data_IF_284262686818
#
_entry.id   IF_284262686818
#
_cell.length_a   1.000
_cell.length_b   1.000
_cell.length_c   1.000
_cell.angle_alpha   90.00
_cell.angle_beta   90.00
_cell.angle_gamma   90.00
#
_symmetry.space_group_name_H-M   'P 1'
#
loop_
_entity.id
_entity.type
_entity.pdbx_description
1 polymer ?
#
# COMPACT_ATOMS: atom_id res chain seq x y z
N UNK A 1 10.92 5.85 -14.41
CA UNK A 1 11.65 4.45 -13.53
C UNK A 1 10.35 3.04 -13.66
N UNK A 2 10.27 1.96 -13.31
CA UNK A 2 9.53 1.75 -12.79
C UNK A 2 8.05 1.94 -11.96
N UNK A 3 7.53 1.53 -12.94
CA UNK A 3 5.83 1.33 -11.57
C UNK A 3 6.06 0.62 -10.41
N UNK A 4 5.67 1.26 -9.09
CA UNK A 4 5.78 0.22 -8.08
C UNK A 4 4.46 -0.04 -7.65
N UNK A 5 4.04 -0.93 -7.67
CA UNK A 5 2.57 -1.38 -6.74
C UNK A 5 2.99 -1.44 -4.97
N UNK A 6 1.92 -1.93 -4.37
CA UNK A 6 2.13 -1.28 -3.01
C UNK A 6 2.58 -1.80 -2.32
N UNK A 7 3.92 -0.94 -1.34
CA UNK A 7 3.94 -1.56 0.00
C UNK A 7 3.48 -1.34 1.31
N UNK A 8 2.17 -2.11 1.77
CA UNK A 8 1.81 -1.68 2.57
C UNK A 8 1.90 -2.85 3.95
N UNK A 9 0.80 -2.65 4.83
CA UNK A 9 0.30 -2.99 5.94
C UNK A 9 -0.71 -3.41 5.59
N UNK A 10 -1.33 -4.76 5.46
CA UNK A 10 -2.63 -5.19 4.65
C UNK A 10 -3.15 -5.99 5.97
N UNK A 11 -4.50 -5.24 6.14
CA UNK A 11 -5.75 -5.88 7.19
C UNK A 11 -6.08 -6.80 6.75
N UNK A 12 -6.47 -8.16 7.30
CA UNK A 12 -6.79 -9.23 7.17
C UNK A 12 -8.98 -8.95 7.32
N UNK A 13 -9.14 -8.54 5.98
CA UNK A 13 -10.84 -8.53 5.97
C UNK A 13 -11.50 -10.04 6.79
N UNK A 14 -10.86 -10.72 6.46
CA UNK A 14 -11.59 -12.33 7.27
C UNK A 14 -11.88 -11.70 8.61
N UNK A 15 -10.85 -10.87 9.36
CA UNK A 15 -11.08 -10.51 10.93
C UNK A 15 -11.97 -9.84 10.76
N UNK A 16 -13.14 -10.11 11.81
CA UNK A 16 -14.49 -9.07 11.91
C UNK A 16 -14.01 -7.62 12.74
N UNK A 17 -13.47 -7.31 13.39
CA UNK A 17 -12.13 -6.03 13.74
C UNK A 17 -12.25 -5.13 12.83
N UNK A 18 -11.77 -5.72 11.65
CA UNK A 18 -11.25 -4.75 10.55
C UNK A 18 -12.45 -4.96 9.33
N UNK A 19 -13.97 -5.47 9.53
CA UNK A 19 -15.05 -5.54 8.57
C UNK A 19 -15.59 -3.70 8.70
N UNK A 20 -15.48 -2.92 9.38
CA UNK A 20 -15.58 -1.55 9.05
C UNK A 20 -14.74 -0.59 8.65
N UNK A 21 -14.95 0.01 7.87
CA UNK A 21 -14.29 0.65 6.77
C UNK A 21 -13.87 2.10 7.64
N UNK A 22 -14.38 2.70 8.52
CA UNK A 22 -14.28 3.83 9.67
C UNK A 22 -12.55 3.31 10.76
N UNK A 23 -13.11 2.10 11.08
CA UNK A 23 -12.55 1.22 11.86
C UNK A 23 -10.87 1.16 10.85
N UNK A 24 -10.76 1.13 9.76
CA UNK A 24 -9.22 1.07 8.60
C UNK A 24 -8.92 2.09 8.76
N UNK A 25 -9.42 3.12 8.33
CA UNK A 25 -8.84 4.21 8.21
C UNK A 25 -8.46 5.56 9.49
N UNK A 26 -9.41 4.70 10.46
CA UNK A 26 -8.57 4.85 12.04
C UNK A 26 -7.12 4.95 12.30
N UNK A 27 -7.23 3.05 12.34
CA UNK A 27 -5.80 2.51 12.24
C UNK A 27 -4.54 3.56 10.84
N UNK A 28 -5.10 3.58 9.87
CA UNK A 28 -4.40 4.31 9.12
C UNK A 28 -3.40 5.57 9.50
N UNK A 29 -4.90 6.49 10.11
CA UNK A 29 -4.38 7.62 10.09
C UNK A 29 -3.83 8.10 11.51
N UNK A 30 -3.03 6.36 12.51
CA UNK A 30 -2.19 6.80 13.40
C UNK A 30 -0.88 6.06 13.06
N UNK A 31 -0.85 5.68 11.67
CA UNK A 31 0.61 5.48 10.96
C UNK A 31 1.64 6.14 10.29
N UNK A 32 2.41 6.84 11.07
CA UNK A 32 3.47 7.89 11.23
C UNK A 32 4.55 7.58 10.10
N UNK A 33 5.11 7.55 9.13
CA UNK A 33 6.13 7.69 8.73
C UNK A 33 7.05 8.45 8.63
N UNK A 34 6.67 9.56 8.43
CA UNK A 34 7.47 10.79 8.04
C UNK A 34 8.21 11.26 9.59
N UNK A 35 8.52 10.27 10.78
CA UNK A 35 8.91 10.61 12.02
C UNK A 35 9.90 9.57 11.46
N UNK A 36 10.00 9.05 12.05
CA UNK A 36 11.49 7.54 12.79
C UNK A 36 11.72 7.01 11.23
N UNK A 37 10.57 6.76 10.51
CA UNK A 37 10.97 5.92 9.60
C UNK A 37 11.44 6.52 8.07
N UNK A 38 11.07 7.88 8.24
CA UNK A 38 11.72 8.31 6.98
C UNK A 38 12.07 10.11 7.47
N UNK A 39 12.56 10.27 8.50
CA UNK A 39 13.48 11.23 8.69
C UNK A 39 14.46 11.74 7.74
N UNK A 40 15.22 11.02 6.75
CA UNK A 40 16.11 11.57 6.03
C UNK A 40 15.22 11.68 4.49
N UNK A 41 14.19 11.33 4.03
CA UNK A 41 13.28 12.02 3.09
C UNK A 41 13.64 10.46 2.15
N UNK A 42 14.45 9.80 2.28
CA UNK A 42 14.84 8.56 1.23
C UNK A 42 13.43 8.12 0.94
N UNK A 43 12.71 7.65 1.42
CA UNK A 43 11.29 6.83 0.97
C UNK A 43 10.14 8.27 0.74
N UNK A 44 9.53 7.36 -0.52
CA UNK A 44 8.36 8.43 -0.50
C UNK A 44 6.83 7.68 -0.09
N UNK A 45 5.84 8.43 0.42
CA UNK A 45 4.79 7.71 0.74
C UNK A 45 3.75 7.12 -0.22
N UNK A 46 3.63 5.83 -0.26
CA UNK A 46 2.85 5.80 -1.08
C UNK A 46 1.13 6.36 -0.85
N UNK A 47 0.66 6.31 -2.28
CA UNK A 47 -0.53 7.12 -1.92
C UNK A 47 -1.76 6.18 -3.10
N UNK A 48 -1.44 5.38 -3.80
CA UNK A 48 -1.65 4.81 -4.93
C UNK A 48 -1.52 3.19 -4.97
N UNK A 49 -2.23 1.93 -5.26
CA UNK A 49 -1.47 1.24 -5.56
C UNK A 49 -0.87 1.08 -6.78
N UNK A 50 -0.67 1.94 -7.27
CA UNK A 50 0.02 1.86 -8.95
C UNK A 50 1.48 3.12 -8.72
N UNK A 51 1.96 3.16 -7.74
CA UNK A 51 2.81 4.13 -7.34
C UNK A 51 3.82 4.32 -8.47
N UNK A 52 4.46 5.88 -8.31
CA UNK A 52 5.47 5.76 -9.47
C UNK A 52 5.26 6.05 -10.89
N UNK A 53 4.13 6.02 -11.10
CA UNK A 53 3.83 5.61 -12.47
C UNK A 53 2.11 6.83 -12.89
N UNK A 54 2.20 6.59 -14.49
CA UNK A 54 0.95 7.14 -14.98
C UNK A 54 -0.45 6.84 -14.74
N UNK A 55 -0.05 5.12 -14.22
CA UNK A 55 -1.61 4.70 -14.04
C UNK A 55 -2.07 4.89 -12.89
N UNK A 56 -1.20 5.46 -11.43
CA UNK A 56 -2.18 6.36 -10.33
C UNK A 56 -3.19 6.80 -10.49
N UNK A 57 -4.48 6.80 -10.03
CA UNK A 57 -5.45 7.98 -9.67
C UNK A 57 -4.74 9.16 -9.18
N UNK A 58 -4.90 10.64 -9.71
CA UNK A 58 -4.83 11.99 -9.90
C UNK A 58 -5.95 12.71 -10.14
N UNK A 59 -5.94 13.93 -8.98
CA UNK A 59 -7.31 14.55 -9.11
C UNK A 59 -8.49 14.31 -9.09
N UNK A 60 -9.53 14.96 -9.78
CA UNK A 60 -10.48 14.38 -9.46
C UNK A 60 -10.77 13.12 -10.85
N UNK A 61 -11.93 12.08 -10.96
CA UNK A 61 -12.07 11.22 -11.75
C UNK A 61 -12.63 11.62 -12.89
N UNK A 62 -11.73 11.05 -14.06
CA UNK A 62 -12.41 11.74 -15.91
C UNK A 62 -13.50 11.05 -16.19
N UNK A 63 -14.39 12.27 -16.95
CA UNK A 63 -15.31 11.16 -17.80
C UNK A 63 -15.76 9.58 -17.82
N UNK A 64 -14.04 9.29 -18.52
CA UNK A 64 -14.03 8.03 -18.47
C UNK A 64 -13.82 6.87 -17.48
N UNK A 65 -13.02 7.55 -16.06
CA UNK A 65 -13.34 6.95 -14.74
C UNK A 65 -14.41 6.58 -14.57
N UNK A 66 -15.42 7.84 -14.81
CA UNK A 66 -16.65 7.82 -13.99
C UNK A 66 -17.54 6.83 -14.71
N UNK A 67 -17.69 6.78 -15.77
CA UNK A 67 -18.45 5.49 -16.59
C UNK A 67 -17.90 3.98 -16.24
N UNK A 68 -17.01 3.51 -15.30
CA UNK A 68 -16.79 2.59 -15.29
C UNK A 68 -17.17 2.79 -13.25
N UNK A 69 -17.05 3.99 -13.19
CA UNK A 69 -17.36 3.61 -11.62
C UNK A 69 -18.29 3.59 -10.89
N UNK A 70 -19.36 4.43 -12.11
CA UNK A 70 -21.29 4.96 -11.65
C UNK A 70 -21.55 3.25 -11.52
N UNK A 71 -21.85 2.09 -12.19
CA UNK A 71 -22.75 1.47 -12.09
C UNK A 71 -22.87 0.92 -10.51
N UNK A 72 -21.57 1.37 -9.89
CA UNK A 72 -20.95 0.57 -8.61
C UNK A 72 -21.57 1.95 -7.53
N UNK A 73 -21.86 2.85 -7.89
CA UNK A 73 -21.78 4.15 -6.88
C UNK A 73 -22.80 4.32 -5.61
N UNK A 74 -23.23 2.82 -5.34
CA UNK A 74 -24.53 2.56 -4.03
C UNK A 74 -23.63 1.76 -3.44
N UNK A 75 -22.59 0.56 -3.55
CA UNK A 75 -21.49 0.35 -3.36
C UNK A 75 -20.39 0.66 -2.22
N UNK A 76 -19.86 1.76 -3.54
CA UNK A 76 -18.69 2.73 -3.58
C UNK A 76 -18.53 3.52 -2.47
N UNK A 77 -17.67 4.01 -1.53
CA UNK A 77 -17.37 5.05 -0.91
C UNK A 77 -17.62 6.27 -1.70
N UNK A 78 -18.76 7.39 -1.18
CA UNK A 78 -18.55 8.68 -1.79
C UNK A 78 -17.33 9.28 -2.25
N UNK A 79 -16.09 9.39 -1.79
CA UNK A 79 -14.64 9.66 -1.77
C UNK A 79 -14.01 8.96 -2.78
N UNK A 80 -14.77 7.85 -3.26
CA UNK A 80 -14.53 7.50 -4.82
C UNK A 80 -14.30 8.51 -6.08
N UNK A 81 -15.60 8.59 -6.25
CA UNK A 81 -15.99 9.98 -6.87
C UNK A 81 -14.96 11.39 -7.12
N UNK A 82 -14.47 11.42 -5.65
CA UNK A 82 -13.88 12.65 -4.94
C UNK A 82 -12.18 12.90 -5.79
N UNK A 83 -11.58 13.52 -5.48
CA UNK A 83 -10.26 13.70 -5.40
C UNK A 83 -9.29 12.33 -5.39
N UNK A 84 -8.74 11.80 -5.99
CA UNK A 84 -7.19 10.51 -5.45
C UNK A 84 -6.83 10.70 -3.94
N UNK A 85 -7.08 10.02 -3.99
CA UNK A 85 -6.35 9.64 -2.06
C UNK A 85 -5.11 10.09 -2.28
N UNK A 86 -4.64 10.37 -1.29
CA UNK A 86 -3.86 10.56 -0.35
C UNK A 86 -3.32 10.27 0.82
N UNK A 87 -2.40 9.10 1.42
CA UNK A 87 -2.14 9.21 2.43
C UNK A 87 -1.86 9.74 3.69
N UNK A 88 -2.34 9.69 5.12
CA UNK A 88 -2.54 11.02 5.60
C UNK A 88 -0.64 10.77 6.30
N UNK A 89 -0.26 11.98 5.80
CA UNK A 89 1.02 12.42 6.34
C UNK A 89 1.39 13.35 7.43
N UNK A 90 2.34 13.48 8.41
CA UNK A 90 2.69 14.14 9.62
C UNK A 90 3.73 15.35 9.11
N UNK A 91 4.87 15.39 7.96
CA UNK A 91 6.05 16.04 7.61
C UNK A 91 6.51 16.10 9.09
N UNK A 92 6.75 15.14 9.63
CA UNK A 92 7.41 15.00 10.92
C UNK A 92 6.98 15.94 12.08
N UNK A 93 6.06 16.41 12.28
CA UNK A 93 5.34 17.55 13.25
C UNK A 93 4.20 16.95 13.95
N UNK A 94 4.59 17.10 15.33
CA UNK A 94 3.96 16.08 15.93
C UNK A 94 2.04 17.09 16.40
N UNK A 95 1.63 18.22 16.15
CA UNK A 95 0.55 18.77 16.05
C UNK A 95 -0.25 17.91 14.57
N UNK A 96 0.36 18.08 13.81
CA UNK A 96 -0.54 16.87 12.91
C UNK A 96 -0.93 15.40 12.78
N UNK A 97 -0.04 15.11 13.73
CA UNK A 97 0.27 13.58 14.09
C UNK A 97 -1.00 13.17 15.12
N UNK A 98 -1.21 14.91 15.80
CA UNK A 98 -2.22 14.52 17.04
C UNK A 98 -3.80 15.05 16.55
N UNK A 99 -3.85 16.05 15.37
CA UNK A 99 -4.20 15.58 14.77
C UNK A 99 -5.69 14.38 14.08
N UNK A 100 -4.41 13.73 13.24
CA UNK A 100 -4.59 12.58 12.65
C UNK A 100 -5.18 11.40 14.24
N UNK A 101 -4.88 11.76 14.78
CA UNK A 101 -5.31 10.53 16.50
C UNK A 101 -6.52 10.85 16.71
N UNK A 102 -6.99 12.61 16.75
CA UNK A 102 -8.25 12.83 17.08
C UNK A 102 -9.25 12.59 15.54
N UNK A 103 -8.62 13.09 14.93
CA UNK A 103 -9.42 11.94 13.83
C UNK A 103 -9.66 10.54 13.75
N UNK A 104 -9.50 9.90 14.00
CA UNK A 104 -8.75 8.58 14.00
C UNK A 104 -9.48 8.47 15.47
N UNK A 105 -9.60 8.56 16.79
CA UNK A 105 -10.35 8.54 17.76
C UNK A 105 -12.37 8.72 17.21
N UNK A 106 -12.26 10.16 16.88
CA UNK A 106 -13.86 10.19 16.43
C UNK A 106 -14.78 8.47 15.33
N UNK A 107 -13.93 8.55 14.40
CA UNK A 107 -13.93 7.40 13.48
C UNK A 107 -14.41 5.94 14.29
N UNK A 108 -13.45 6.11 15.61
CA UNK A 108 -13.72 4.76 16.04
C UNK A 108 -14.87 4.98 16.82
N UNK A 109 -15.16 5.82 17.45
CA UNK A 109 -16.27 6.33 18.25
C UNK A 109 -17.58 5.87 17.50
N UNK A 110 -17.79 6.56 16.72
CA UNK A 110 -18.73 6.35 15.71
C UNK A 110 -19.20 4.93 15.03
N UNK A 111 -17.58 4.30 14.96
CA UNK A 111 -17.95 3.05 14.80
C UNK A 111 -18.16 1.81 16.05
N UNK A 112 -18.52 2.44 16.97
CA UNK A 112 -19.05 2.03 18.60
C UNK A 112 -17.58 1.22 19.27
N UNK A 113 -16.62 1.89 19.18
CA UNK A 113 -15.34 1.38 19.95
C UNK A 113 -15.55 2.69 21.34
N UNK A 114 -15.30 2.25 22.32
CA UNK A 114 -15.69 3.06 23.55
C UNK A 114 -14.49 2.79 24.17
N UNK A 115 -13.93 4.42 25.12
CA UNK A 115 -12.81 4.64 25.58
C UNK A 115 -12.93 3.58 27.30
N UNK A 116 -12.66 2.87 27.92
CA UNK A 116 -13.48 2.06 29.15
C UNK A 116 -11.84 2.96 29.86
N UNK A 117 -12.75 2.89 31.36
CA UNK A 117 -11.74 3.39 32.46
C UNK A 117 -10.61 2.75 32.83
N UNK A 118 -10.09 1.47 32.23
CA UNK A 118 -8.75 0.97 32.27
C UNK A 118 -8.29 1.52 30.63
N UNK A 119 -8.84 2.44 30.08
CA UNK A 119 -7.86 3.58 28.57
C UNK A 119 -7.35 2.58 28.40
N UNK A 120 -8.67 1.71 27.50
CA UNK A 120 -8.48 0.76 26.45
C UNK A 120 -9.93 1.05 25.73
N UNK A 121 -9.80 0.67 24.57
CA UNK A 121 -11.17 0.87 23.64
C UNK A 121 -11.45 -0.46 23.79
N UNK A 122 -13.04 -0.49 23.67
CA UNK A 122 -13.75 -1.61 23.76
C UNK A 122 -15.22 -1.37 23.25
N UNK A 123 -15.51 -2.60 22.39
CA UNK A 123 -16.54 -2.57 21.38
C UNK A 123 -17.85 -2.88 22.37
N UNK A 124 -19.08 -3.28 21.91
CA UNK A 124 -20.25 -3.33 22.38
C UNK A 124 -20.54 -4.35 23.71
N UNK A 125 -19.27 -5.46 23.21
CA UNK A 125 -19.34 -6.62 23.85
C UNK A 125 -18.38 -6.54 25.26
N UNK A 126 -17.89 -5.44 25.35
CA UNK A 126 -16.66 -5.21 26.03
C UNK A 126 -15.43 -5.50 25.59
N UNK A 127 -15.16 -6.29 24.73
CA UNK A 127 -13.84 -6.76 23.57
C UNK A 127 -12.93 -5.80 23.43
N UNK A 128 -11.86 -6.16 24.14
CA UNK A 128 -10.71 -5.26 23.76
C UNK A 128 -10.38 -5.04 22.75
N UNK A 129 -9.80 -3.62 22.04
CA UNK A 129 -9.15 -3.43 20.67
C UNK A 129 -7.94 -3.59 20.81
N UNK A 130 -7.94 -5.19 20.07
CA UNK A 130 -6.92 -5.78 20.15
C UNK A 130 -6.38 -6.46 18.81
N UNK A 131 -5.14 -6.49 18.47
CA UNK A 131 -5.22 -7.40 17.36
C UNK A 131 -3.51 -7.79 17.20
N UNK A 132 -2.83 -8.62 16.41
CA UNK A 132 -1.60 -9.17 15.98
C UNK A 132 -1.35 -8.49 14.81
N UNK A 133 0.16 -8.16 14.33
CA UNK A 133 0.90 -7.88 13.42
C UNK A 133 2.12 -8.73 13.41
N UNK A 134 2.04 -9.86 12.32
CA UNK A 134 2.77 -10.75 12.33
C UNK A 134 3.48 -10.37 11.43
N UNK A 135 5.00 -10.90 11.42
CA UNK A 135 6.28 -10.23 10.35
C UNK A 135 7.26 -11.35 10.88
N UNK A 136 8.06 -12.07 10.02
CA UNK A 136 9.31 -12.59 10.19
C UNK A 136 10.87 -11.70 10.33
N UNK A 137 10.31 -10.27 10.34
CA UNK A 137 11.15 -9.79 9.93
C UNK A 137 11.75 -9.22 11.71
N UNK A 138 13.24 -9.27 12.54
CA UNK A 138 13.39 -8.62 13.50
C UNK A 138 13.61 -6.67 13.31
N UNK A 139 13.03 -5.94 14.39
CA UNK A 139 13.53 -4.57 14.45
C UNK A 139 12.21 -4.33 13.47
N UNK A 140 10.94 -4.06 13.52
CA UNK A 140 9.95 -3.89 12.47
C UNK A 140 9.99 -2.47 12.94
N UNK A 141 9.55 -1.92 11.59
CA UNK A 141 9.51 -0.29 11.38
C UNK A 141 7.96 0.12 11.88
N UNK A 142 7.34 -1.11 12.61
CA UNK A 142 5.72 -1.01 13.51
C UNK A 142 5.94 -0.47 14.63
N UNK A 143 7.33 -0.21 15.24
CA UNK A 143 7.55 0.13 17.10
C UNK A 143 6.43 1.07 17.00
N UNK A 144 6.96 2.21 16.32
CA UNK A 144 6.44 3.53 16.75
C UNK A 144 4.86 3.71 16.59
N UNK A 145 4.43 2.68 15.74
CA UNK A 145 3.47 2.76 15.45
C UNK A 145 2.37 1.93 16.74
N UNK A 146 3.00 0.93 17.37
CA UNK A 146 2.45 0.52 18.56
C UNK A 146 2.06 1.11 19.35
N UNK A 147 3.63 2.18 19.53
CA UNK A 147 3.31 4.08 20.59
C UNK A 147 2.13 4.39 20.16
N UNK A 148 1.43 4.96 18.97
CA UNK A 148 0.41 5.75 18.46
C UNK A 148 -1.22 4.81 18.44
N UNK A 149 -1.10 3.94 18.41
CA UNK A 149 -2.30 2.94 18.34
C UNK A 149 -2.49 3.13 19.80
N UNK A 150 -1.38 2.70 21.16
CA UNK A 150 -1.84 2.34 22.49
C UNK A 150 -2.19 4.22 23.04
N UNK A 151 -1.97 5.38 22.45
CA UNK A 151 -2.66 6.60 22.54
C UNK A 151 -3.74 6.66 22.24
N UNK A 152 -4.56 5.85 21.66
CA UNK A 152 -6.04 5.61 21.34
C UNK A 152 -6.19 4.48 22.75
N UNK A 153 -5.76 3.55 23.07
CA UNK A 153 -6.32 2.33 23.93
C UNK A 153 -6.41 1.21 22.33
N UNK A 154 -5.48 1.68 21.51
CA UNK A 154 -5.64 0.34 21.03
C UNK A 154 -4.17 -0.54 21.21
N UNK A 155 -4.23 -2.24 21.42
CA UNK A 155 -3.07 -2.95 21.95
C UNK A 155 -2.84 -3.27 20.39
N UNK A 156 -1.49 -3.08 19.65
CA UNK A 156 -1.06 -4.25 18.56
C UNK A 156 -0.19 -4.72 18.93
N UNK A 157 -0.25 -6.34 19.54
CA UNK A 157 0.91 -7.25 19.32
C UNK A 157 1.72 -7.67 18.60
N UNK A 158 3.29 -7.33 17.93
CA UNK A 158 3.90 -7.60 17.37
C UNK A 158 4.51 -8.82 17.37
N UNK A 159 4.28 -9.67 16.63
CA UNK A 159 4.42 -10.93 16.54
C UNK A 159 5.54 -11.42 15.34
N UNK A 160 7.29 -11.66 15.92
CA UNK A 160 7.81 -11.80 15.39
C UNK A 160 7.79 -13.90 15.15
N UNK A 161 8.18 -14.12 13.84
CA UNK A 161 8.33 -15.67 14.10
C UNK A 161 9.28 -16.04 12.84
N UNK A 162 9.61 -17.56 12.71
CA UNK A 162 10.33 -17.76 11.90
C UNK A 162 9.91 -17.62 9.95
N UNK A 163 10.31 -17.68 9.12
CA UNK A 163 9.82 -17.55 8.24
C UNK A 163 9.27 -18.31 7.12
N UNK A 164 9.67 -20.16 7.41
CA UNK A 164 8.92 -21.22 7.31
C UNK A 164 7.33 -20.89 7.97
N UNK A 165 6.91 -20.80 9.98
CA UNK A 165 5.62 -20.10 10.43
C UNK A 165 5.18 -19.09 9.51
N UNK A 166 5.94 -18.18 9.22
CA UNK A 166 5.05 -16.95 8.73
C UNK A 166 4.70 -17.14 7.34
N UNK A 167 5.12 -18.12 6.14
CA UNK A 167 4.56 -18.66 4.74
C UNK A 167 3.39 -19.35 5.61
N UNK A 168 3.60 -20.64 6.63
CA UNK A 168 2.76 -21.33 6.84
C UNK A 168 1.35 -20.37 7.13
N UNK A 169 1.40 -19.19 8.37
CA UNK A 169 0.20 -18.51 8.35
C UNK A 169 -0.54 -17.53 7.21
N UNK A 170 0.72 -17.14 6.49
CA UNK A 170 0.13 -16.34 5.26
C UNK A 170 -0.60 -17.34 4.54
N UNK A 171 -0.43 -18.57 3.94
CA UNK A 171 -1.05 -19.70 3.22
C UNK A 171 -2.05 -20.02 3.89
N UNK A 172 -2.51 -20.11 5.37
CA UNK A 172 -3.75 -20.03 5.73
C UNK A 172 -4.62 -19.00 6.64
N UNK A 173 -4.01 -17.98 5.36
CA UNK A 173 -4.54 -16.38 6.18
C UNK A 173 -4.96 -16.34 7.85
N UNK A 174 -4.27 -16.68 8.28
CA UNK A 174 -3.81 -16.95 10.12
C UNK A 174 -3.26 -15.76 10.42
N UNK A 175 -3.49 -14.25 10.59
CA UNK A 175 -3.23 -13.41 10.82
C UNK A 175 -4.02 -12.17 11.31
N UNK A 176 -3.68 -10.99 11.78
CA UNK A 176 -4.94 -10.08 11.57
C UNK A 176 -4.29 -9.10 10.45
N UNK A 177 -3.21 -8.80 10.64
CA UNK A 177 -1.91 -7.55 9.69
C UNK A 177 -0.51 -8.44 9.26
N UNK A 178 -0.17 -8.20 8.20
CA UNK A 178 0.98 -8.25 7.44
C UNK A 178 1.61 -7.43 7.02
N UNK A 179 2.85 -7.23 6.55
CA UNK A 179 3.68 -6.53 5.40
C UNK A 179 3.86 -6.99 4.69
N UNK A 180 3.05 -6.23 3.02
CA UNK A 180 3.82 -7.08 2.13
C UNK A 180 4.20 -6.49 1.15
N UNK A 181 5.57 -6.20 0.71
CA UNK A 181 6.05 -5.11 -0.71
C UNK A 181 5.58 -6.19 -1.90
N UNK A 182 4.82 -5.47 -2.58
CA UNK A 182 4.18 -6.29 -3.82
C UNK A 182 5.51 -5.58 -4.97
N UNK A 183 5.32 -6.27 -6.09
CA UNK A 183 6.28 -6.06 -7.27
C UNK A 183 6.26 -4.50 -8.04
N UNK A 184 7.29 -4.47 -9.00
CA UNK A 184 7.41 -2.87 -9.46
C UNK A 184 6.95 -3.68 -11.27
N UNK A 185 6.69 -2.68 -12.11
CA UNK A 185 5.70 -2.99 -13.34
C UNK A 185 6.03 -1.92 -14.21
N UNK A 186 6.08 -2.83 -15.78
CA UNK A 186 6.59 -1.14 -16.65
C UNK A 186 4.69 -1.37 -16.90
N UNK A 187 3.62 -1.99 -17.20
CA UNK A 187 2.39 -1.70 -17.59
C UNK A 187 1.67 -2.67 -16.24
N UNK A 188 0.57 -1.81 -15.95
CA UNK A 188 -0.28 -2.80 -14.73
C UNK A 188 -0.99 -3.96 -15.64
N UNK A 189 -0.68 -5.03 -14.72
CA UNK A 189 -1.66 -6.54 -15.12
C UNK A 189 -2.55 -6.71 -14.67
N UNK A 190 -3.36 -7.26 -15.38
CA UNK A 190 -4.86 -7.45 -14.86
C UNK A 190 -4.87 -8.86 -14.09
N UNK A 191 -4.09 -9.56 -14.40
CA UNK A 191 -4.00 -10.84 -13.69
C UNK A 191 -3.02 -10.69 -12.23
N UNK A 192 -2.39 -10.29 -12.36
CA UNK A 192 -1.94 -9.84 -10.96
C UNK A 192 -2.74 -9.35 -10.31
N UNK A 193 -3.21 -8.19 -10.41
CA UNK A 193 -4.73 -7.62 -9.93
C UNK A 193 -5.80 -8.54 -9.43
N UNK A 194 -6.37 -9.33 -9.79
CA UNK A 194 -6.96 -10.61 -9.81
C UNK A 194 -6.12 -11.19 -8.75
N UNK A 195 -5.17 -11.66 -8.67
CA UNK A 195 -4.31 -12.36 -7.34
C UNK A 195 -4.63 -11.69 -6.23
N UNK A 196 -4.33 -10.29 -6.33
CA UNK A 196 -4.23 -9.30 -5.44
C UNK A 196 -5.37 -9.00 -4.59
N UNK A 197 -6.43 -8.58 -5.26
CA UNK A 197 -7.92 -8.47 -5.00
C UNK A 197 -9.12 -8.52 -5.59
N UNK A 198 -8.76 -9.74 -6.37
CA UNK A 198 -9.98 -10.47 -6.86
C UNK A 198 -11.12 -10.84 -6.33
N UNK A 199 -12.02 -11.18 -6.06
CA UNK A 199 -13.19 -10.98 -5.16
C UNK A 199 -12.66 -13.68 -5.14
N UNK A 200 -12.66 -13.84 -5.90
CA UNK A 200 -12.23 -15.27 -6.19
C UNK A 200 -10.79 -15.93 -5.63
N UNK A 201 -10.02 -15.30 -5.60
CA UNK A 201 -8.55 -15.18 -4.93
C UNK A 201 -8.60 -15.16 -3.88
N UNK A 202 -9.20 -14.45 -2.68
CA UNK A 202 -9.80 -14.14 -1.59
C UNK A 202 -10.16 -15.62 -0.98
N UNK A 203 -10.93 -16.87 -1.54
CA UNK A 203 -11.70 -17.71 -0.92
C UNK A 203 -9.95 -19.27 -1.37
N UNK A 204 -9.27 -18.94 -2.58
CA UNK A 204 -8.33 -19.72 -2.89
C UNK A 204 -7.21 -19.60 -1.45
N UNK A 205 -7.11 -21.10 -0.94
CA UNK A 205 -5.96 -21.36 0.02
C UNK A 205 -4.22 -20.78 -0.41
N UNK A 206 -3.71 -19.99 0.06
CA UNK A 206 -2.66 -19.71 -0.73
C UNK A 206 -2.38 -19.01 -1.64
N UNK A 207 -3.53 -18.01 -1.74
CA UNK A 207 -3.34 -16.95 -2.69
C UNK A 207 -2.67 -15.90 -2.45
N UNK A 208 -2.19 -14.85 -3.03
CA UNK A 208 -1.95 -13.25 -2.60
C UNK A 208 -2.82 -11.98 -2.51
N UNK A 209 -4.21 -12.59 -2.20
CA UNK A 209 -5.20 -11.71 -1.71
C UNK A 209 -5.44 -11.93 -0.09
N UNK A 210 -4.44 -11.40 0.55
CA UNK A 210 -3.77 -11.34 1.49
C UNK A 210 -4.84 -10.42 2.95
N UNK A 211 -5.42 -9.41 2.13
CA UNK A 211 -6.60 -8.74 2.23
C UNK A 211 -8.04 -9.26 2.66
N UNK A 212 -8.27 -10.25 1.51
CA UNK A 212 -9.16 -11.38 1.69
C UNK A 212 -10.68 -10.44 0.97
N UNK A 213 -10.26 -9.62 0.07
CA UNK A 213 -10.86 -8.56 -0.59
C UNK A 213 -12.16 -9.07 -1.29
N UNK A 214 -13.05 -9.09 -1.30
CA UNK A 214 -14.21 -9.16 -2.30
C UNK A 214 -15.03 -8.24 -2.64
N UNK A 215 -14.97 -7.92 -3.82
CA UNK A 215 -15.63 -6.88 -4.39
C UNK A 215 -16.11 -6.77 -5.59
N UNK A 216 -17.65 -6.70 -5.96
CA UNK A 216 -18.42 -6.58 -7.39
C UNK A 216 -17.34 -5.49 -8.47
N UNK A 217 -17.50 -4.40 -7.47
CA UNK A 217 -16.60 -3.30 -8.46
C UNK A 217 -15.19 -3.35 -8.95
N UNK A 218 -14.52 -4.40 -7.43
CA UNK A 218 -13.07 -4.30 -8.41
C UNK A 218 -12.86 -5.35 -9.43
N UNK A 219 -13.75 -6.66 -9.15
CA UNK A 219 -13.44 -7.89 -10.33
C UNK A 219 -14.44 -7.37 -11.45
N UNK A 220 -14.88 -5.95 -11.86
CA UNK A 220 -15.35 -5.46 -12.98
C UNK A 220 -14.35 -4.40 -13.77
N UNK A 221 -13.82 -3.80 -12.91
CA UNK A 221 -12.41 -2.89 -13.07
C UNK A 221 -11.00 -3.92 -13.51
N UNK A 222 -10.93 -5.10 -13.12
CA UNK A 222 -9.68 -5.80 -13.21
C UNK A 222 -10.56 -6.14 -14.53
N UNK A 223 -11.60 -6.58 -14.48
CA UNK A 223 -12.10 -7.47 -16.50
C UNK A 223 -12.03 -5.87 -17.08
N UNK A 224 -12.09 -4.96 -16.57
CA UNK A 224 -11.88 -3.77 -17.87
C UNK A 224 -10.34 -3.18 -18.05
N UNK A 225 -9.35 -3.60 -16.91
CA UNK A 225 -7.95 -3.86 -17.33
C UNK A 225 -7.71 -4.57 -18.40
N UNK A 226 -8.29 -5.59 -18.19
CA UNK A 226 -8.14 -7.05 -19.14
C UNK A 226 -8.07 -7.04 -20.54
N UNK A 227 -9.60 -5.92 -20.65
CA UNK A 227 -10.39 -5.67 -22.01
C UNK A 227 -9.60 -4.88 -22.50
N UNK A 228 -8.74 -3.84 -22.11
CA UNK A 228 -7.92 -2.49 -22.62
C UNK A 228 -7.42 -2.87 -24.17
N UNK A 229 -7.71 -2.56 -24.80
CA UNK A 229 -6.65 -2.53 -26.30
C UNK A 229 -5.84 -0.90 -26.58
N UNK A 230 -5.86 -0.04 -25.50
CA UNK A 230 -5.05 1.05 -25.89
C UNK A 230 -4.63 1.31 -24.28
N UNK A 231 -3.53 2.09 -24.52
CA UNK A 231 -2.98 2.41 -22.97
C UNK A 231 -3.94 3.92 -22.25
N UNK A 232 -4.62 4.29 -23.03
CA UNK A 232 -5.55 5.45 -22.02
C UNK A 232 -6.80 4.26 -21.75
N UNK A 233 -7.39 3.22 -22.45
CA UNK A 233 -8.24 2.48 -21.58
C UNK A 233 -7.65 2.15 -20.41
N UNK A 234 -6.29 1.37 -20.25
CA UNK A 234 -5.50 0.85 -19.57
C UNK A 234 -4.99 1.43 -18.08
N UNK A 235 -5.01 2.75 -18.62
CA UNK A 235 -5.17 3.95 -17.69
C UNK A 235 -6.21 4.45 -17.22
N UNK A 236 -7.50 4.59 -17.53
CA UNK A 236 -8.67 4.96 -16.99
C UNK A 236 -8.82 3.66 -16.27
N UNK A 237 -9.15 2.18 -16.76
CA UNK A 237 -9.32 1.35 -15.56
C UNK A 237 -8.25 1.65 -14.36
N UNK A 238 -7.19 1.38 -14.95
CA UNK A 238 -5.89 1.53 -13.57
C UNK A 238 -6.23 2.31 -12.66
N UNK A 239 -6.85 3.68 -12.93
CA UNK A 239 -7.07 4.44 -12.07
C UNK A 239 -8.21 4.82 -11.53
N UNK A 240 -9.09 3.82 -12.29
CA UNK A 240 -11.15 3.47 -11.42
C UNK A 240 -10.21 2.46 -10.69
N UNK A 241 -9.73 1.61 -10.44
CA UNK A 241 -9.33 0.72 -9.22
C UNK A 241 -8.90 1.27 -8.47
N UNK A 242 -7.62 2.14 -8.44
CA UNK A 242 -6.73 2.80 -7.64
C UNK A 242 -7.67 3.61 -6.89
N UNK A 243 -8.72 4.10 -7.22
CA UNK A 243 -9.72 4.97 -6.18
C UNK A 243 -10.19 3.89 -5.22
N UNK A 244 -11.21 3.28 -5.86
CA UNK A 244 -11.75 1.82 -5.42
C UNK A 244 -11.03 1.48 -4.21
N UNK A 245 -9.59 0.96 -4.76
CA UNK A 245 -9.08 -0.19 -3.55
C UNK A 245 -8.26 1.06 -2.22
N UNK A 246 -7.85 1.99 -2.42
CA UNK A 246 -7.92 3.49 -1.98
C UNK A 246 -8.09 3.80 -1.08
N UNK A 247 -9.33 4.29 -1.47
CA UNK A 247 -10.82 4.97 -0.49
C UNK A 247 -11.38 4.03 0.10
N UNK A 248 -11.26 2.49 -0.09
CA UNK A 248 -11.57 1.24 0.78
C UNK A 248 -10.73 1.25 2.25
N UNK A 249 -9.52 1.46 2.51
CA UNK A 249 -8.80 1.13 3.10
C UNK A 249 -8.06 -0.42 3.48
N UNK A 250 -8.27 -0.94 2.57
CA UNK A 250 -8.31 -2.46 3.16
C UNK A 250 -6.26 -2.89 3.55
N UNK A 251 -6.03 -1.68 3.33
CA UNK A 251 -4.33 -1.63 3.57
C UNK A 251 -4.29 -0.14 4.00
N UNK A 252 -2.95 -0.34 4.83
CA UNK A 252 -2.14 1.26 5.31
C UNK A 252 -1.00 1.25 4.10
N UNK A 253 -0.74 2.08 3.29
CA UNK A 253 0.12 2.54 2.05
C UNK A 253 1.40 2.67 3.17
N UNK A 254 2.30 1.74 3.18
CA UNK A 254 4.09 2.08 3.56
C UNK A 254 4.84 3.37 3.08
N UNK A 255 5.61 2.54 2.55
CA UNK A 255 6.60 3.41 1.23
C UNK A 255 6.80 2.63 -0.30
N UNK A 256 7.46 3.84 -0.65
CA UNK A 256 8.14 2.93 -2.12
C UNK A 256 9.56 3.98 -2.37
N UNK A 257 10.23 3.92 -3.39
CA UNK A 257 11.81 4.79 -3.56
C UNK A 257 11.21 5.30 -5.14
N UNK A 258 10.67 6.66 -4.69
CA UNK A 258 11.08 7.55 -6.11
C UNK A 258 12.26 7.51 -6.98
N UNK A 259 13.26 6.91 -6.63
CA UNK A 259 14.66 7.41 -7.03
C UNK A 259 15.26 6.07 -7.27
N UNK A 260 16.51 5.75 -7.88
CA UNK A 260 17.44 4.72 -7.79
C UNK A 260 18.41 5.74 -7.56
N UNK A 261 19.31 5.98 -6.26
CA UNK A 261 20.04 6.89 -5.85
C UNK A 261 21.86 5.62 -6.86
N UNK A 262 22.14 6.62 -7.19
CA UNK A 262 23.80 5.79 -7.83
C UNK A 262 25.19 6.68 -7.76
N UNK A 263 25.84 5.92 -7.23
CA UNK A 263 27.00 5.98 -7.15
C UNK A 263 28.38 5.23 -7.84
N UNK A 264 29.14 5.99 -9.14
CA UNK A 264 29.80 5.45 -9.60
C UNK A 264 31.14 6.19 -9.78
N UNK A 265 32.69 5.48 -10.46
CA UNK A 265 33.44 6.29 -10.88
C UNK A 265 33.22 7.52 -11.67
N UNK A 266 33.68 8.63 -11.60
CA UNK A 266 33.49 9.61 -12.92
C UNK A 266 34.96 9.58 -14.12
N UNK A 267 34.87 7.99 -14.53
CA UNK A 267 35.43 7.24 -15.93
C UNK A 267 34.69 6.98 -16.74
N UNK A 268 33.47 6.73 -16.67
CA UNK A 268 32.21 6.32 -17.28
C UNK A 268 31.78 7.62 -18.01
N UNK A 269 31.59 7.27 -19.41
CA UNK A 269 30.72 7.70 -20.63
C UNK A 269 29.24 6.90 -20.53
N UNK A 270 28.12 7.51 -20.55
CA UNK A 270 26.69 6.96 -20.63
C UNK A 270 25.98 7.96 -21.37
N UNK A 271 24.92 6.90 -22.14
CA UNK A 271 24.21 7.98 -22.93
C UNK A 271 22.80 9.05 -22.20
N UNK A 272 23.20 10.37 -23.26
CA UNK A 272 22.25 11.08 -22.99
C UNK A 272 20.90 11.07 -22.86
N UNK A 273 19.88 10.05 -23.19
CA UNK A 273 19.00 9.94 -22.77
C UNK A 273 18.44 8.70 -22.05
N UNK A 274 18.33 9.08 -21.16
CA UNK A 274 17.83 7.69 -20.09
C UNK A 274 16.63 6.77 -20.35
N UNK A 275 16.86 5.53 -20.50
CA UNK A 275 15.75 4.70 -20.49
C UNK A 275 14.58 5.37 -19.38
N UNK A 276 13.49 4.99 -20.04
CA UNK A 276 12.04 5.31 -19.26
C UNK A 276 11.77 3.92 -17.76
N UNK A 277 12.59 2.96 -18.29
CA UNK A 277 13.15 1.47 -17.44
C UNK A 277 13.97 1.23 -17.39
N UNK A 278 14.85 1.23 -16.43
CA UNK A 278 15.99 0.88 -16.57
C UNK A 278 16.04 -0.02 -14.89
N UNK A 279 17.64 -0.95 -14.84
CA UNK A 279 17.72 -1.20 -13.26
C UNK A 279 19.11 -0.06 -13.35
N UNK A 280 19.52 0.03 -11.85
CA UNK A 280 20.91 0.10 -11.89
C UNK A 280 21.56 -1.62 -11.62
N UNK A 281 22.72 -1.69 -11.21
CA UNK A 281 23.03 -2.75 -10.53
C UNK A 281 23.12 -2.98 -9.46
N UNK A 282 22.15 -3.76 -8.78
CA UNK A 282 21.83 -3.85 -7.55
C UNK A 282 21.14 -5.42 -6.95
N UNK A 283 21.22 -6.05 -6.04
CA UNK A 283 20.75 -7.88 -5.28
C UNK A 283 19.74 -7.92 -6.16
N UNK A 284 18.46 -6.64 -6.33
CA UNK A 284 17.60 -7.25 -6.65
C UNK A 284 16.99 -7.22 -8.32
N UNK A 285 18.13 -6.91 -8.96
CA UNK A 285 17.92 -6.85 -10.50
C UNK A 285 17.74 -8.23 -11.23
N UNK A 286 16.53 -8.59 -11.87
CA UNK A 286 16.87 -9.61 -12.52
C UNK A 286 17.45 -9.83 -14.34
N UNK A 287 17.63 -8.06 -14.61
CA UNK A 287 18.20 -7.89 -15.58
C UNK A 287 19.12 -7.28 -15.90
N UNK A 288 19.81 -7.22 -16.65
CA UNK A 288 21.04 -6.92 -16.63
C UNK A 288 20.83 -5.46 -16.35
N UNK A 289 21.96 -4.85 -15.59
CA UNK A 289 22.12 -3.15 -15.29
C UNK A 289 22.35 -2.14 -16.15
N UNK A 290 21.54 -1.65 -16.47
CA UNK A 290 21.63 -1.00 -17.39
C UNK A 290 23.04 0.14 -17.26
N UNK A 291 24.17 0.52 -16.53
CA UNK A 291 25.32 0.88 -16.79
C UNK A 291 26.33 -0.28 -17.09
N UNK A 292 25.91 -1.47 -17.02
CA UNK A 292 26.93 -3.13 -17.53
C UNK A 292 26.48 -3.05 -19.04
N UNK A 293 25.15 -2.21 -19.30
CA UNK A 293 25.47 -3.12 -20.77
C UNK A 293 24.85 -1.79 -21.88
N UNK A 294 25.51 -0.26 -21.34
CA UNK A 294 25.36 0.66 -22.15
C UNK A 294 26.56 1.48 -21.64
N UNK A 295 26.97 1.92 -20.00
CA UNK A 295 27.94 2.43 -20.57
C UNK A 295 29.29 2.27 -20.69
N UNK A 296 30.36 3.21 -20.95
CA UNK A 296 31.25 2.91 -21.67
C UNK A 296 32.79 3.56 -20.77
N UNK A 297 33.71 3.42 -21.06
CA UNK A 297 34.66 4.36 -20.50
C UNK A 297 35.44 4.80 -21.16
N UNK A 298 35.77 6.36 -20.76
CA UNK A 298 35.59 7.29 -21.38
C UNK A 298 37.32 7.63 -22.04
N UNK A 299 37.69 7.24 -21.45
CA UNK A 299 39.56 6.95 -21.68
C UNK A 299 39.83 5.87 -21.10
N UNK A 300 40.13 4.96 -22.69
CA UNK A 300 40.51 3.67 -22.44
C UNK A 300 41.96 3.36 -21.88
N UNK A 301 42.73 4.48 -22.22
CA UNK A 301 44.27 4.46 -21.48
C UNK A 301 44.09 4.00 -20.09
N UNK A 302 43.06 4.68 -19.28
CA UNK A 302 42.43 5.29 -17.80
C UNK A 302 42.52 3.82 -17.27
N UNK A 303 42.34 2.98 -17.88
CA UNK A 303 41.55 1.47 -17.23
C UNK A 303 42.21 0.93 -15.59
#
# INVERSE_FOLDING_TARGET
GFGQYMQAYDLNLRRPIFQDRRVREAIGLTYDLDTANNRYKMFTRASSMFNNSEFAAQGLPSEAELKLLEPFRKELPPEVFGPAYVAPGTDGEAPKLRANLLKARALLEAAGWKLAPDGKLRNAKGEAFEFEYLTPSEGTRASDWVGNLAKLGITMKVRNVDFALYRRRLENYDYDMVAIVEGRFTLPEPTVMEQLYGSKSADEKGNNNFRGVKSPAVDALIKAMANAKTIDELRTASRALDRVVMWNYWQVPDLYFSKLPTSYWDKFGRPKVMPKYYSIDSALDLQPAWPITTWWIRDPAAR
#
